data_IF_862466947706
#
_entry.id   IF_862466947706
#
_cell.length_a   1.000
_cell.length_b   1.000
_cell.length_c   1.000
_cell.angle_alpha   90.00
_cell.angle_beta   90.00
_cell.angle_gamma   90.00
#
_symmetry.space_group_name_H-M   'P 1'
#
loop_
_entity.id
_entity.type
_entity.pdbx_description
1 polymer ?
#
# COMPACT_ATOMS: atom_id res chain seq x y z
N UNK A 1 -49.19 20.11 28.26
CA UNK A 1 -48.71 20.05 27.04
C UNK A 1 -47.70 18.54 26.74
N UNK A 2 -48.13 17.94 25.44
CA UNK A 2 -47.87 16.77 25.21
C UNK A 2 -46.34 16.09 24.74
N UNK A 3 -46.17 15.00 25.48
CA UNK A 3 -44.99 14.57 25.27
C UNK A 3 -45.04 13.92 23.30
N UNK A 4 -44.30 14.52 22.51
CA UNK A 4 -43.85 13.50 21.31
C UNK A 4 -42.98 12.40 21.36
N UNK A 5 -43.43 11.71 21.51
CA UNK A 5 -42.47 10.54 21.28
C UNK A 5 -41.95 10.21 19.74
N UNK A 6 -40.93 10.30 19.66
CA UNK A 6 -40.27 9.63 18.22
C UNK A 6 -40.16 8.19 18.17
N UNK A 7 -40.71 7.91 17.12
CA UNK A 7 -40.66 6.50 16.93
C UNK A 7 -39.90 6.65 15.71
N UNK A 8 -38.73 5.38 16.19
CA UNK A 8 -37.91 5.38 15.26
C UNK A 8 -38.35 4.03 14.17
N UNK A 9 -39.30 4.12 13.03
CA UNK A 9 -39.26 3.15 12.20
C UNK A 9 -38.20 2.56 11.62
N UNK A 10 -38.64 0.66 11.90
CA UNK A 10 -37.95 0.09 11.24
C UNK A 10 -37.96 0.65 9.79
N UNK A 11 -36.76 0.20 8.62
CA UNK A 11 -36.47 0.44 7.70
C UNK A 11 -37.36 -0.62 6.47
N UNK A 12 -38.28 -0.20 5.98
CA UNK A 12 -38.62 -1.35 5.19
C UNK A 12 -37.40 -2.65 4.44
N UNK A 13 -38.10 -3.45 3.98
CA UNK A 13 -37.32 -4.45 3.67
C UNK A 13 -36.71 -4.67 2.07
N UNK A 14 -37.21 -3.63 1.50
CA UNK A 14 -36.52 -2.89 0.43
C UNK A 14 -35.56 -1.94 0.68
N UNK A 15 -35.68 -0.93 1.93
CA UNK A 15 -34.56 -0.23 1.79
C UNK A 15 -33.63 -0.93 2.51
N UNK A 16 -33.65 -1.99 3.22
CA UNK A 16 -32.38 -2.75 3.35
C UNK A 16 -31.87 -3.49 2.43
N UNK A 17 -32.51 -3.74 1.74
CA UNK A 17 -31.65 -4.39 0.26
C UNK A 17 -31.07 -3.95 -0.13
N UNK A 18 -31.75 -1.94 -0.81
CA UNK A 18 -30.71 -1.19 -1.25
C UNK A 18 -29.27 -0.51 -0.54
N UNK A 19 -29.91 -0.51 0.82
CA UNK A 19 -28.06 -0.48 1.83
C UNK A 19 -27.56 -1.52 1.51
N UNK A 20 -27.62 -2.79 1.48
CA UNK A 20 -26.79 -4.10 1.33
C UNK A 20 -26.48 -4.09 -0.21
N UNK A 21 -27.21 -3.37 -1.18
CA UNK A 21 -26.72 -3.82 -2.59
C UNK A 21 -25.52 -2.28 -2.97
N UNK A 22 -25.64 -1.28 -2.14
CA UNK A 22 -24.92 0.10 -2.30
C UNK A 22 -23.76 -0.73 -1.24
N UNK A 23 -23.54 -1.13 -0.41
CA UNK A 23 -22.45 -2.10 0.27
C UNK A 23 -22.01 -3.20 -0.84
N UNK A 24 -22.16 -3.58 -1.66
CA UNK A 24 -21.81 -4.37 -3.02
C UNK A 24 -20.91 -3.89 -4.19
N UNK A 25 -21.61 -2.43 -4.33
CA UNK A 25 -20.82 -1.93 -5.56
C UNK A 25 -19.82 -0.99 -5.04
N UNK A 26 -19.09 -1.22 -3.59
CA UNK A 26 -18.11 -0.83 -3.06
C UNK A 26 -16.86 -0.87 -3.03
N UNK A 27 -16.75 -2.44 -3.74
CA UNK A 27 -15.52 -2.77 -3.91
C UNK A 27 -14.87 -2.37 -5.04
N UNK A 28 -13.78 -1.15 -5.02
CA UNK A 28 -12.97 -0.91 -6.23
C UNK A 28 -12.68 -2.50 -7.08
N UNK A 29 -13.06 -2.58 -7.95
CA UNK A 29 -13.05 -3.62 -8.73
C UNK A 29 -11.35 -3.59 -9.15
N UNK A 30 -10.41 -4.43 -8.01
CA UNK A 30 -8.95 -3.96 -7.81
C UNK A 30 -8.28 -4.28 -8.68
N UNK A 31 -7.67 -2.73 -8.90
CA UNK A 31 -6.97 -2.65 -10.78
C UNK A 31 -5.79 -3.69 -10.21
N UNK A 32 -5.92 -4.86 -11.02
CA UNK A 32 -4.54 -5.47 -11.26
C UNK A 32 -3.17 -5.26 -10.96
N UNK A 33 -2.69 -5.17 -9.62
CA UNK A 33 -1.03 -5.06 -9.47
C UNK A 33 -0.46 -6.17 -10.42
N UNK A 34 -0.12 -4.78 -11.43
CA UNK A 34 0.98 -5.51 -12.41
C UNK A 34 1.73 -4.35 -12.70
N UNK A 35 3.57 -4.32 -13.29
CA UNK A 35 4.24 -3.43 -13.84
C UNK A 35 5.09 -3.98 -14.04
N UNK A 36 6.10 -3.20 -14.11
CA UNK A 36 7.78 -2.92 -15.43
C UNK A 36 8.54 -4.20 -14.11
N UNK A 37 8.99 -5.48 -14.28
CA UNK A 37 9.86 -6.17 -13.55
C UNK A 37 11.72 -5.18 -13.66
N UNK A 38 12.12 -4.85 -14.54
CA UNK A 38 12.83 -4.38 -14.49
C UNK A 38 13.28 -3.10 -14.25
N UNK A 39 12.14 -2.22 -13.91
CA UNK A 39 12.34 -0.95 -12.98
C UNK A 39 12.10 -1.11 -11.68
N UNK A 40 11.21 -2.07 -11.42
CA UNK A 40 11.07 -2.66 -10.54
C UNK A 40 12.07 -2.65 -8.92
N UNK A 41 13.23 -4.15 -10.02
CA UNK A 41 14.36 -3.99 -9.75
C UNK A 41 15.00 -2.49 -9.52
N UNK A 42 14.83 -1.82 -10.02
CA UNK A 42 15.77 -0.89 -9.91
C UNK A 42 14.97 0.30 -8.40
N UNK A 43 13.70 -0.16 -8.23
CA UNK A 43 13.30 0.38 -6.87
C UNK A 43 13.64 -0.34 -5.87
N UNK A 44 14.03 -1.81 -5.98
CA UNK A 44 14.19 -2.55 -4.88
C UNK A 44 15.88 -2.00 -4.58
N UNK A 45 16.45 -1.96 -5.70
CA UNK A 45 17.79 -1.32 -5.22
C UNK A 45 17.88 0.11 -4.53
N UNK A 46 17.40 1.17 -5.08
CA UNK A 46 17.43 2.70 -4.99
C UNK A 46 15.86 3.29 -4.48
N UNK A 47 15.95 3.27 -3.16
CA UNK A 47 14.52 4.28 -2.92
C UNK A 47 14.93 5.83 -3.28
N UNK A 48 13.26 5.78 -4.15
CA UNK A 48 13.77 7.51 -4.12
C UNK A 48 12.68 7.98 -2.88
N UNK A 49 13.18 8.54 -1.48
CA UNK A 49 13.48 9.29 -0.83
C UNK A 49 12.79 10.28 -1.05
N UNK A 50 11.84 10.96 -0.40
CA UNK A 50 11.35 12.65 -0.63
C UNK A 50 12.84 13.29 -0.61
N UNK A 51 12.62 14.57 -0.80
CA UNK A 51 13.13 15.42 -0.42
C UNK A 51 12.89 16.08 0.96
N UNK A 52 12.18 16.20 1.91
CA UNK A 52 11.65 16.37 3.01
C UNK A 52 11.66 15.49 4.20
N UNK A 53 11.74 14.13 3.57
CA UNK A 53 12.23 12.66 4.23
C UNK A 53 13.61 12.93 4.60
N UNK A 54 14.57 12.64 3.43
CA UNK A 54 15.98 13.13 3.44
C UNK A 54 16.40 14.45 4.61
N UNK A 55 15.93 15.31 4.45
CA UNK A 55 15.79 16.78 5.36
C UNK A 55 15.85 15.97 6.70
N UNK A 56 14.40 15.34 7.26
CA UNK A 56 14.15 15.11 8.22
C UNK A 56 15.28 14.19 8.77
N UNK A 57 15.81 12.96 8.07
CA UNK A 57 16.49 11.89 8.61
C UNK A 57 17.92 12.70 9.05
N UNK A 58 18.48 13.14 7.90
CA UNK A 58 19.62 14.05 8.19
C UNK A 58 19.98 14.88 9.36
N UNK A 59 18.64 14.49 10.25
CA UNK A 59 18.92 15.94 11.47
C UNK A 59 18.92 14.55 12.57
N UNK A 60 18.66 13.84 12.44
CA UNK A 60 18.04 12.70 13.64
C UNK A 60 19.16 11.69 13.28
N UNK A 61 19.51 11.00 12.45
CA UNK A 61 20.76 9.77 11.89
C UNK A 61 21.76 9.90 12.11
N UNK A 62 22.97 9.20 12.59
CA UNK A 62 24.42 9.75 12.26
C UNK A 62 25.13 8.94 11.21
N UNK A 63 24.15 8.23 9.97
CA UNK A 63 24.39 8.06 8.49
C UNK A 63 23.27 7.61 8.11
N UNK A 64 22.58 8.67 7.32
CA UNK A 64 21.17 8.88 6.92
C UNK A 64 21.73 8.73 5.49
N UNK A 65 22.67 8.75 4.67
CA UNK A 65 22.38 8.92 3.51
C UNK A 65 22.48 7.27 2.42
N UNK A 66 23.21 6.70 3.46
CA UNK A 66 23.00 5.16 3.49
C UNK A 66 21.67 4.88 3.20
N UNK A 67 20.76 4.65 4.15
CA UNK A 67 19.61 4.28 4.80
C UNK A 67 18.33 5.16 3.43
N UNK A 68 18.79 6.29 3.19
CA UNK A 68 17.82 7.14 2.13
C UNK A 68 18.18 6.96 0.72
N UNK A 69 19.02 6.53 0.34
CA UNK A 69 18.93 5.71 -0.78
C UNK A 69 18.62 4.09 -1.28
N UNK A 70 18.87 3.83 -0.20
CA UNK A 70 18.91 2.12 -0.05
C UNK A 70 16.94 1.60 -0.58
N UNK A 71 16.43 0.73 -1.30
CA UNK A 71 15.39 0.78 -1.65
C UNK A 71 15.10 -0.79 -0.79
N UNK A 72 14.23 -1.70 -1.08
CA UNK A 72 13.94 -2.63 -0.02
C UNK A 72 14.89 -3.60 0.22
N UNK A 73 15.40 -3.97 -1.04
CA UNK A 73 16.81 -5.13 -0.78
C UNK A 73 18.35 -4.33 -0.12
N UNK A 74 17.88 -3.33 -0.18
CA UNK A 74 19.72 -2.29 0.35
C UNK A 74 19.22 -2.62 2.42
N UNK A 75 17.99 -3.14 2.43
CA UNK A 75 17.43 -2.98 4.12
C UNK A 75 17.27 -4.01 4.22
N UNK A 76 16.16 -5.11 3.08
CA UNK A 76 15.92 -6.26 3.50
C UNK A 76 16.06 -7.41 2.75
N UNK A 77 15.44 -8.73 3.09
CA UNK A 77 16.59 -9.76 2.12
C UNK A 77 15.29 -10.42 1.51
N UNK A 78 15.25 -10.32 0.25
CA UNK A 78 13.99 -11.34 -0.50
C UNK A 78 13.27 -12.05 0.36
N UNK A 79 13.87 -12.82 0.78
CA UNK A 79 12.95 -13.70 1.89
C UNK A 79 11.61 -13.68 2.84
N UNK A 80 11.85 -11.93 3.08
CA UNK A 80 10.84 -11.18 3.59
C UNK A 80 9.58 -10.97 3.16
N UNK A 81 9.49 -11.34 1.97
CA UNK A 81 8.11 -11.35 0.97
C UNK A 81 7.83 -12.90 0.53
N UNK A 82 8.94 -14.07 1.02
CA UNK A 82 8.48 -14.89 0.53
C UNK A 82 6.74 -15.62 0.77
N UNK A 83 5.85 -16.04 -0.06
CA UNK A 83 4.69 -16.67 0.61
C UNK A 83 3.88 -15.13 0.61
N UNK A 84 3.69 -14.49 0.36
CA UNK A 84 2.99 -13.34 0.29
C UNK A 84 2.40 -13.18 -1.16
N UNK A 85 1.17 -12.47 -1.16
CA UNK A 85 0.64 -12.06 -1.98
C UNK A 85 1.04 -10.60 -2.56
N UNK A 86 0.56 -10.52 -4.06
CA UNK A 86 1.16 -9.11 -4.46
C UNK A 86 0.05 -8.03 -3.72
N UNK A 87 -0.81 -8.27 -3.29
CA UNK A 87 -1.72 -7.59 -2.39
C UNK A 87 -1.17 -7.31 -0.81
N UNK A 88 -0.67 -8.28 -0.38
CA UNK A 88 -0.13 -8.20 0.98
C UNK A 88 1.35 -7.32 0.79
N UNK A 89 2.39 -7.66 -0.54
CA UNK A 89 3.18 -6.85 -0.25
C UNK A 89 3.36 -5.81 -0.46
N UNK A 90 1.98 -4.92 -1.26
CA UNK A 90 1.59 -3.97 -1.67
C UNK A 90 1.58 -3.12 -0.61
N UNK A 91 0.61 -3.79 0.31
CA UNK A 91 0.37 -3.33 2.33
C UNK A 91 1.21 -3.18 2.36
N UNK A 92 2.26 -3.72 2.63
CA UNK A 92 3.56 -3.89 3.52
C UNK A 92 4.61 -2.63 2.60
N UNK A 93 4.90 -2.39 1.77
CA UNK A 93 5.00 -0.95 1.20
C UNK A 93 4.63 0.44 1.51
N UNK A 94 3.33 0.15 0.98
CA UNK A 94 1.85 1.54 1.72
C UNK A 94 2.65 1.79 3.18
N UNK A 95 2.90 0.78 3.91
CA UNK A 95 3.01 0.82 5.50
C UNK A 95 4.98 1.43 6.20
N UNK A 96 5.27 1.42 4.92
CA UNK A 96 6.54 1.74 4.82
C UNK A 96 6.78 2.79 4.97
N UNK A 97 8.12 3.56 5.39
CA UNK A 97 8.37 5.09 5.30
C UNK A 97 9.06 5.36 3.92
N UNK A 98 9.37 4.87 2.74
CA UNK A 98 9.65 4.80 1.90
C UNK A 98 8.17 4.88 0.57
N UNK A 99 7.04 4.68 0.80
CA UNK A 99 6.12 4.66 0.25
C UNK A 99 5.49 6.46 -0.40
N UNK A 100 6.25 7.42 0.44
CA UNK A 100 5.89 8.61 0.18
C UNK A 100 6.72 9.29 -0.33
N UNK A 101 7.72 8.23 -1.55
CA UNK A 101 8.36 8.80 -2.69
C UNK A 101 8.48 7.61 -3.59
N UNK A 102 7.03 7.60 -3.91
CA UNK A 102 6.45 6.40 -4.85
C UNK A 102 5.22 7.17 -5.24
N UNK A 103 5.19 6.86 -6.65
CA UNK A 103 3.79 7.26 -7.39
C UNK A 103 3.37 5.68 -7.47
N UNK A 104 2.10 5.45 -7.72
CA UNK A 104 1.29 4.45 -8.30
C UNK A 104 1.70 3.20 -8.79
N UNK A 105 2.32 3.86 -9.71
CA UNK A 105 2.93 2.90 -10.70
C UNK A 105 4.61 2.68 -10.26
N UNK A 106 5.33 3.52 -9.52
CA UNK A 106 6.56 2.58 -8.79
C UNK A 106 6.24 1.65 -8.10
N UNK A 107 5.08 1.87 -7.32
CA UNK A 107 4.50 0.58 -6.43
C UNK A 107 4.19 -0.82 -7.00
N UNK A 108 3.60 -0.64 -8.10
CA UNK A 108 3.14 -1.38 -9.11
C UNK A 108 4.58 -2.70 -9.56
N UNK A 109 5.04 -1.52 -10.08
CA UNK A 109 6.21 -1.91 -10.21
C UNK A 109 7.44 -3.11 -9.51
N UNK A 110 7.52 -2.35 -8.22
CA UNK A 110 8.38 -3.05 -6.84
C UNK A 110 7.40 -4.01 -6.48
N UNK A 111 6.35 -3.74 -6.23
CA UNK A 111 5.16 -4.77 -5.58
C UNK A 111 5.83 -6.68 -6.50
N UNK A 112 5.30 -5.95 -7.93
CA UNK A 112 5.31 -7.16 -9.21
C UNK A 112 6.95 -7.95 -9.15
N UNK A 113 7.38 -6.95 -8.90
CA UNK A 113 9.57 -7.70 -8.56
C UNK A 113 9.34 -8.16 -7.81
N UNK A 114 9.51 -7.65 -6.73
CA UNK A 114 9.34 -8.44 -5.53
C UNK A 114 8.51 -9.64 -4.87
N UNK A 115 7.21 -10.39 -5.52
CA UNK A 115 6.38 -10.86 -5.83
C UNK A 115 7.39 -11.88 -6.55
N UNK A 116 7.20 -11.73 -8.00
CA UNK A 116 8.18 -12.16 -8.70
C UNK A 116 9.61 -13.23 -8.30
N UNK A 117 10.78 -12.70 -7.39
CA UNK A 117 11.88 -12.50 -6.81
C UNK A 117 11.59 -13.72 -6.20
N UNK A 118 10.56 -13.21 -4.86
CA UNK A 118 10.63 -13.68 -4.01
C UNK A 118 9.92 -15.38 -4.50
N UNK A 119 8.93 -15.52 -4.95
CA UNK A 119 8.41 -17.08 -5.70
C UNK A 119 9.60 -17.43 -6.53
N UNK A 120 10.14 -17.08 -7.00
CA UNK A 120 11.08 -17.82 -8.19
C UNK A 120 11.85 -19.36 -7.26
N UNK A 121 11.52 -20.04 -7.38
CA UNK A 121 11.90 -21.64 -7.14
C UNK A 121 13.66 -21.84 -7.39
#
# INVERSE_FOLDING_TARGET
>A
MSLIRYQRGEPSLKIKTIILLMFLISNPLGAEISGDIEYGEKLANEASSPLILQILLYKYLDSPKQLLKNGCEGCHELKTFDGNSKEEILDRILNSWHASGYIEEDLNDLTTYLFEQSNKS
#
